data_IF_998061174424
#
_entry.id   IF_998061174424
#
_cell.length_a   1.000
_cell.length_b   1.000
_cell.length_c   1.000
_cell.angle_alpha   90.00
_cell.angle_beta   90.00
_cell.angle_gamma   90.00
#
_symmetry.space_group_name_H-M   'P 1'
#
loop_
_entity.id
_entity.type
_entity.pdbx_description
1 polymer ?
#
# COMPACT_ATOMS: atom_id res chain seq x y z
N UNK A 1 -18.95 -57.49 41.08
CA UNK A 1 -18.85 -57.24 42.39
C UNK A 1 -17.56 -56.86 42.96
N UNK A 2 -16.95 -55.80 42.93
CA UNK A 2 -15.83 -55.65 43.42
C UNK A 2 -15.82 -53.87 43.84
N UNK A 3 -15.70 -53.38 45.66
CA UNK A 3 -15.89 -52.66 46.35
C UNK A 3 -14.81 -51.60 46.45
N UNK A 4 -14.99 -49.90 46.67
CA UNK A 4 -14.20 -49.17 47.01
C UNK A 4 -13.00 -49.79 48.00
N UNK A 5 -11.74 -48.72 47.68
CA UNK A 5 -11.10 -48.05 48.76
C UNK A 5 -10.63 -46.57 48.22
N UNK A 6 -11.57 -45.59 48.72
CA UNK A 6 -10.93 -43.79 48.16
C UNK A 6 -9.48 -43.46 49.57
N UNK A 7 -8.28 -43.18 49.35
CA UNK A 7 -7.68 -42.30 50.24
C UNK A 7 -7.66 -41.18 50.11
N UNK A 8 -7.75 -40.22 50.85
CA UNK A 8 -8.10 -38.68 51.16
C UNK A 8 -7.18 -38.52 52.26
N UNK A 9 -5.69 -38.11 51.76
CA UNK A 9 -4.52 -37.33 52.24
C UNK A 9 -4.14 -35.48 52.33
N UNK A 10 -5.33 -35.51 53.36
CA UNK A 10 -5.09 -34.09 53.45
C UNK A 10 -4.93 -33.52 54.91
N UNK A 11 -3.51 -33.79 55.27
CA UNK A 11 -2.60 -33.21 56.66
C UNK A 11 -1.14 -33.40 56.91
N UNK A 12 -0.59 -31.65 56.08
CA UNK A 12 0.41 -31.51 56.75
C UNK A 12 0.83 -29.78 56.46
N UNK A 13 0.86 -29.11 57.75
CA UNK A 13 0.92 -28.08 57.60
C UNK A 13 2.26 -27.30 58.41
N UNK A 14 2.45 -26.58 58.44
CA UNK A 14 3.94 -25.91 58.08
C UNK A 14 4.86 -25.26 58.73
N UNK A 15 6.29 -26.11 59.28
CA UNK A 15 7.00 -25.40 59.45
C UNK A 15 8.68 -25.60 59.17
N UNK A 16 10.05 -25.62 59.53
CA UNK A 16 11.22 -25.43 59.23
C UNK A 16 11.58 -26.25 57.39
N UNK A 17 11.89 -24.72 56.84
CA UNK A 17 12.70 -24.69 55.98
C UNK A 17 12.38 -23.00 55.48
N UNK A 18 12.93 -22.49 56.51
CA UNK A 18 13.35 -21.11 56.70
C UNK A 18 14.84 -20.57 57.11
N UNK A 19 15.82 -21.89 56.79
CA UNK A 19 17.24 -21.56 57.07
C UNK A 19 18.03 -22.18 56.11
N UNK A 20 17.86 -21.50 54.97
CA UNK A 20 18.83 -22.22 53.51
C UNK A 20 19.50 -21.13 52.59
N UNK A 21 19.15 -19.78 52.92
CA UNK A 21 19.20 -18.71 51.79
C UNK A 21 20.26 -17.65 52.15
N UNK A 22 20.92 -18.07 53.42
CA UNK A 22 21.82 -17.02 53.32
C UNK A 22 23.32 -17.57 53.75
N UNK A 23 23.36 -18.41 53.02
CA UNK A 23 25.08 -18.95 52.99
C UNK A 23 25.38 -19.43 51.39
N UNK A 24 25.14 -18.43 50.51
CA UNK A 24 25.95 -18.74 48.73
C UNK A 24 26.04 -17.62 48.43
N UNK A 25 26.21 -16.20 49.12
CA UNK A 25 26.78 -15.27 48.77
C UNK A 25 28.22 -14.39 49.26
N UNK A 26 29.07 -15.61 48.98
CA UNK A 26 30.43 -14.77 48.83
C UNK A 26 31.57 -16.19 48.18
N UNK A 27 31.46 -16.56 46.69
CA UNK A 27 32.71 -16.61 46.67
C UNK A 27 32.29 -16.59 44.74
N UNK A 28 33.45 -15.93 44.11
CA UNK A 28 33.25 -15.19 42.95
C UNK A 28 33.31 -13.98 42.19
N UNK A 29 34.00 -13.12 43.12
CA UNK A 29 34.26 -11.89 42.72
C UNK A 29 35.94 -11.93 43.25
N UNK A 30 36.42 -12.52 41.98
CA UNK A 30 38.05 -12.44 41.76
C UNK A 30 38.36 -13.17 40.06
N UNK A 31 38.40 -11.40 38.91
CA UNK A 31 39.21 -11.74 37.62
C UNK A 31 38.92 -10.53 37.22
N UNK A 32 38.85 -9.26 37.47
CA UNK A 32 39.18 -8.04 37.23
C UNK A 32 40.69 -7.30 37.42
N UNK A 33 41.24 -7.93 37.01
CA UNK A 33 42.97 -6.89 37.24
C UNK A 33 44.40 -7.92 36.43
N UNK A 34 44.22 -8.07 35.32
CA UNK A 34 45.12 -8.77 34.79
C UNK A 34 45.97 -8.14 33.72
N UNK A 35 46.85 -8.37 33.54
CA UNK A 35 47.92 -7.20 32.35
C UNK A 35 47.78 -7.61 31.28
N UNK A 36 46.76 -8.33 30.69
CA UNK A 36 46.43 -8.43 29.28
C UNK A 36 44.81 -7.59 29.19
N UNK A 37 44.39 -7.14 29.53
CA UNK A 37 43.61 -6.03 29.57
C UNK A 37 43.56 -4.90 29.25
N UNK A 38 45.04 -4.33 29.03
CA UNK A 38 45.46 -3.03 28.58
C UNK A 38 45.85 -3.63 26.86
N UNK A 39 46.18 -4.44 26.40
CA UNK A 39 46.47 -4.21 24.55
C UNK A 39 45.17 -4.56 24.11
N UNK A 40 43.72 -4.74 25.03
CA UNK A 40 42.67 -4.54 24.26
C UNK A 40 42.17 -3.28 24.09
N UNK A 41 42.60 -2.39 24.71
CA UNK A 41 42.42 -0.87 24.74
C UNK A 41 42.95 -0.26 24.18
N UNK A 42 44.22 -0.54 23.80
CA UNK A 42 44.91 0.52 22.66
C UNK A 42 44.61 -0.20 21.30
N UNK A 43 43.76 -1.38 20.98
CA UNK A 43 43.22 -2.01 19.91
C UNK A 43 42.22 -1.07 18.82
N UNK A 44 41.04 0.17 19.86
CA UNK A 44 39.96 0.39 19.90
C UNK A 44 40.15 2.23 19.50
N UNK A 45 42.02 2.57 20.01
CA UNK A 45 41.95 3.79 20.04
C UNK A 45 42.07 4.07 18.24
N UNK A 46 41.41 5.79 18.50
CA UNK A 46 41.55 6.22 16.71
C UNK A 46 42.80 6.56 16.35
N UNK A 47 42.71 6.26 15.10
CA UNK A 47 44.21 6.22 14.37
C UNK A 47 44.89 7.82 14.52
N UNK A 48 45.54 8.02 14.99
CA UNK A 48 46.03 9.47 15.10
C UNK A 48 46.40 10.20 14.28
N UNK A 49 46.49 9.61 12.70
CA UNK A 49 46.95 10.24 11.79
C UNK A 49 45.64 11.00 10.95
N UNK A 50 44.12 10.55 11.45
CA UNK A 50 42.87 11.42 10.82
C UNK A 50 42.65 12.78 11.42
N UNK A 51 43.43 13.16 12.37
CA UNK A 51 43.51 14.83 12.84
C UNK A 51 44.32 16.16 12.12
N UNK A 52 44.64 15.14 10.98
CA UNK A 52 45.52 16.53 10.23
C UNK A 52 44.91 16.95 8.80
N UNK A 53 43.66 16.33 8.41
CA UNK A 53 43.24 16.92 6.95
C UNK A 53 41.65 17.14 6.80
N UNK A 54 41.50 18.20 7.89
CA UNK A 54 40.18 19.11 7.13
C UNK A 54 40.49 19.63 6.55
N UNK A 55 39.89 19.07 5.43
CA UNK A 55 39.14 20.29 3.94
C UNK A 55 37.98 20.52 4.63
N UNK A 56 37.86 21.69 4.83
CA UNK A 56 36.49 23.13 4.50
C UNK A 56 35.80 23.20 3.71
N UNK A 57 34.31 22.48 3.74
CA UNK A 57 33.53 22.82 2.35
C UNK A 57 33.27 23.99 2.46
N UNK A 58 33.79 24.65 1.56
CA UNK A 58 32.98 26.14 1.13
C UNK A 58 31.71 25.36 0.55
N UNK A 59 31.02 26.60 0.07
CA UNK A 59 29.30 26.14 -0.32
C UNK A 59 29.50 26.07 -1.69
N UNK A 60 29.39 24.68 -2.57
CA UNK A 60 29.71 24.69 -4.05
C UNK A 60 28.11 25.02 -4.04
N UNK A 61 27.63 26.12 -5.36
CA UNK A 61 26.69 26.20 -5.60
C UNK A 61 26.09 25.47 -6.75
N UNK A 62 25.01 23.99 -5.87
CA UNK A 62 24.63 23.12 -7.03
C UNK A 62 23.86 23.76 -8.01
N UNK A 63 24.07 24.01 -9.06
CA UNK A 63 22.89 24.21 -10.05
C UNK A 63 22.04 23.18 -10.11
N UNK A 64 20.83 24.14 -10.00
CA UNK A 64 19.51 23.37 -10.17
C UNK A 64 19.42 22.70 -11.53
N UNK A 65 19.08 21.47 -11.26
CA UNK A 65 18.48 20.40 -12.36
C UNK A 65 17.30 20.93 -12.15
N UNK A 66 16.55 21.84 -13.19
CA UNK A 66 15.03 22.28 -14.13
C UNK A 66 14.43 20.55 -13.76
N UNK A 67 13.17 21.11 -13.01
CA UNK A 67 12.34 19.80 -12.85
C UNK A 67 11.98 19.68 -14.21
N UNK A 68 12.14 18.27 -14.62
CA UNK A 68 11.88 17.16 -15.68
C UNK A 68 10.23 17.04 -16.12
N UNK A 69 9.54 17.92 -17.36
CA UNK A 69 8.45 18.13 -17.03
C UNK A 69 7.36 17.17 -17.04
N UNK A 70 6.12 17.23 -16.57
CA UNK A 70 5.04 16.81 -16.24
C UNK A 70 4.25 15.84 -17.02
N UNK A 71 4.86 15.74 -18.28
CA UNK A 71 4.48 15.04 -19.15
C UNK A 71 4.93 13.14 -19.68
N UNK A 72 5.36 12.76 -18.00
CA UNK A 72 6.40 11.65 -18.69
C UNK A 72 5.72 10.49 -18.55
N UNK A 73 4.18 10.40 -18.50
CA UNK A 73 3.60 9.31 -18.13
C UNK A 73 2.08 9.31 -18.76
N UNK A 74 1.72 8.37 -19.81
CA UNK A 74 0.75 8.01 -20.38
C UNK A 74 -0.70 8.06 -19.07
N UNK A 75 -1.54 8.71 -18.99
CA UNK A 75 -2.54 8.89 -18.82
C UNK A 75 -2.97 7.36 -17.60
N UNK A 76 -3.29 7.19 -16.59
CA UNK A 76 -3.25 5.94 -16.20
C UNK A 76 -4.25 4.96 -16.03
N UNK A 77 -5.34 5.84 -17.08
CA UNK A 77 -6.41 5.33 -17.73
C UNK A 77 -6.67 4.54 -19.04
N UNK A 78 -5.57 4.83 -19.54
CA UNK A 78 -5.62 4.84 -21.16
C UNK A 78 -4.51 3.30 -20.67
N UNK A 79 -5.15 2.30 -21.48
CA UNK A 79 -4.15 0.98 -21.84
C UNK A 79 -2.72 0.62 -21.83
N UNK A 80 -1.49 0.50 -21.37
CA UNK A 80 -0.65 0.49 -21.17
C UNK A 80 0.10 -1.04 -20.99
N UNK A 81 0.95 -1.82 -22.85
CA UNK A 81 1.37 -2.80 -22.91
C UNK A 81 2.46 -2.92 -21.34
N UNK A 82 2.92 -4.20 -21.14
CA UNK A 82 4.33 -4.21 -20.09
C UNK A 82 4.10 -5.74 -20.88
N UNK A 83 5.82 -5.86 -20.99
CA UNK A 83 6.82 -4.98 -20.80
C UNK A 83 7.21 -4.29 -21.71
N UNK A 84 7.57 -2.93 -21.43
CA UNK A 84 7.99 -2.14 -22.44
C UNK A 84 8.38 -0.65 -21.58
N UNK A 85 9.47 -0.25 -22.68
CA UNK A 85 10.46 1.02 -22.48
C UNK A 85 9.55 2.11 -23.05
N UNK A 86 9.40 3.31 -21.99
CA UNK A 86 9.52 4.18 -22.48
C UNK A 86 10.37 4.70 -23.07
N UNK A 87 9.51 5.82 -24.46
CA UNK A 87 10.88 6.37 -25.36
C UNK A 87 10.68 8.03 -25.23
N UNK A 88 9.57 8.79 -25.43
CA UNK A 88 9.17 10.25 -25.53
C UNK A 88 7.60 9.96 -25.79
N UNK A 89 7.14 11.20 -24.62
CA UNK A 89 5.79 11.73 -25.18
C UNK A 89 5.91 13.02 -25.77
N UNK A 90 4.99 13.27 -26.67
CA UNK A 90 5.13 14.92 -27.78
C UNK A 90 3.74 15.04 -27.86
N UNK A 91 3.92 16.80 -27.71
CA UNK A 91 2.14 17.08 -27.30
C UNK A 91 2.55 17.20 -29.38
N UNK A 92 1.11 16.82 -30.03
CA UNK A 92 1.04 17.12 -31.17
C UNK A 92 0.18 18.17 -31.33
N UNK A 93 0.07 19.35 -32.29
CA UNK A 93 -0.80 19.88 -32.62
C UNK A 93 -2.31 19.90 -32.28
N UNK A 94 -2.44 20.58 -30.87
CA UNK A 94 -3.86 20.96 -30.30
C UNK A 94 -4.02 20.04 -28.97
N UNK A 95 -4.55 19.25 -28.66
CA UNK A 95 -4.87 18.71 -26.77
C UNK A 95 -4.76 17.25 -27.45
N UNK A 96 -3.81 16.92 -28.06
CA UNK A 96 -2.99 15.20 -28.34
C UNK A 96 -1.94 15.46 -28.15
N UNK A 97 -1.71 14.28 -27.18
CA UNK A 97 -0.41 13.63 -26.96
C UNK A 97 -0.25 12.36 -28.10
N UNK A 98 1.35 12.75 -27.82
CA UNK A 98 2.06 11.26 -28.35
C UNK A 98 2.92 10.81 -27.26
N UNK A 99 2.89 9.36 -27.56
CA UNK A 99 3.64 8.65 -26.12
C UNK A 99 4.45 7.25 -26.87
N UNK A 100 5.54 7.37 -27.63
CA UNK A 100 6.15 6.18 -27.88
C UNK A 100 6.98 5.25 -26.85
N UNK A 101 6.84 4.06 -26.94
CA UNK A 101 7.64 2.57 -26.31
C UNK A 101 8.18 1.57 -26.83
N UNK A 102 8.80 0.67 -26.32
CA UNK A 102 9.32 -0.11 -26.93
C UNK A 102 9.44 -1.22 -26.43
N UNK A 103 9.14 -2.28 -26.96
CA UNK A 103 9.46 -3.85 -26.12
C UNK A 103 9.95 -4.74 -26.88
N UNK A 104 10.37 -5.73 -26.25
CA UNK A 104 11.36 -6.88 -26.63
C UNK A 104 10.39 -7.98 -27.52
N UNK A 105 8.37 -7.40 -26.94
CA UNK A 105 7.69 -8.76 -27.19
C UNK A 105 7.56 -8.28 -28.92
N UNK A 106 7.11 -9.95 -29.97
CA UNK A 106 6.93 -9.63 -31.08
C UNK A 106 5.45 -8.43 -31.40
N UNK A 107 5.06 -8.08 -32.12
CA UNK A 107 4.32 -6.87 -32.45
C UNK A 107 2.58 -7.74 -32.25
N UNK A 108 2.38 -9.19 -33.00
CA UNK A 108 1.53 -10.04 -32.57
C UNK A 108 0.85 -10.28 -31.87
N UNK A 109 2.11 -10.33 -30.36
CA UNK A 109 1.74 -10.26 -29.09
C UNK A 109 0.75 -8.94 -28.66
N UNK A 110 2.32 -7.67 -28.96
CA UNK A 110 1.51 -6.34 -28.51
C UNK A 110 0.03 -6.33 -29.03
N UNK A 111 -0.17 -6.55 -30.38
CA UNK A 111 -1.32 -5.98 -30.83
C UNK A 111 -2.68 -7.34 -30.20
N UNK A 112 -2.23 -8.38 -30.13
CA UNK A 112 -3.79 -9.52 -29.07
C UNK A 112 -4.00 -8.55 -28.01
N UNK A 113 -2.90 -8.12 -26.91
CA UNK A 113 -2.74 -7.20 -25.82
C UNK A 113 -3.86 -5.97 -25.81
N UNK A 114 -3.60 -5.30 -26.79
CA UNK A 114 -4.31 -4.04 -27.36
C UNK A 114 -6.38 -4.60 -27.54
N UNK A 115 -5.75 -5.81 -28.65
CA UNK A 115 -7.30 -6.05 -28.94
C UNK A 115 -8.10 -6.69 -27.61
N UNK A 116 -7.30 -7.32 -27.21
CA UNK A 116 -8.18 -7.55 -25.70
C UNK A 116 -8.88 -6.58 -24.56
N UNK A 117 -7.75 -5.69 -24.43
CA UNK A 117 -8.42 -4.78 -24.23
C UNK A 117 -9.03 -3.78 -24.05
N UNK A 118 -9.14 -3.23 -25.70
CA UNK A 118 -9.75 -2.48 -26.16
C UNK A 118 -11.39 -3.09 -26.56
N UNK A 119 -11.76 -4.29 -26.80
CA UNK A 119 -12.38 -4.96 -26.62
C UNK A 119 -13.55 -5.05 -25.11
N UNK A 120 -12.84 -4.83 -23.99
CA UNK A 120 -13.55 -5.03 -22.69
C UNK A 120 -14.17 -3.83 -22.56
N UNK A 121 -15.04 -4.31 -21.07
CA UNK A 121 -15.72 -3.21 -20.28
C UNK A 121 -14.87 -1.72 -20.27
N UNK A 122 -15.65 -0.87 -21.03
CA UNK A 122 -15.39 0.67 -20.79
C UNK A 122 -14.60 0.60 -22.33
N UNK A 123 -14.44 0.02 -23.13
CA UNK A 123 -13.94 0.74 -24.33
C UNK A 123 -14.13 -0.14 -25.76
N UNK A 124 -14.60 0.72 -26.98
CA UNK A 124 -14.68 0.30 -28.19
C UNK A 124 -14.03 0.28 -29.27
N UNK A 125 -13.76 -0.96 -29.52
CA UNK A 125 -12.74 -0.98 -30.92
C UNK A 125 -13.67 -0.46 -32.19
N UNK A 126 -13.14 0.39 -32.16
CA UNK A 126 -13.59 1.43 -33.77
C UNK A 126 -12.81 0.95 -35.26
N UNK A 127 -11.52 0.74 -35.48
CA UNK A 127 -10.87 0.11 -36.34
C UNK A 127 -9.79 -0.85 -36.07
N UNK A 128 -9.59 -1.70 -37.04
CA UNK A 128 -8.31 -2.78 -36.67
C UNK A 128 -7.93 -2.89 -38.30
N UNK A 129 -7.11 -2.15 -38.58
CA UNK A 129 -5.97 -2.24 -39.54
C UNK A 129 -4.95 -2.64 -39.74
N UNK A 130 -4.05 -3.57 -41.13
CA UNK A 130 -2.52 -3.80 -40.79
C UNK A 130 -2.31 -3.56 -41.97
N UNK A 131 -1.32 -2.25 -42.17
CA UNK A 131 -0.81 -2.09 -42.79
C UNK A 131 0.94 -1.85 -43.26
N UNK A 132 1.24 -3.23 -44.17
CA UNK A 132 2.92 -3.62 -44.16
C UNK A 132 2.73 -4.46 -42.63
N UNK A 133 3.81 -4.57 -42.52
CA UNK A 133 4.78 -4.70 -41.09
C UNK A 133 3.55 -3.95 -39.68
N UNK A 134 3.28 -2.89 -39.90
CA UNK A 134 2.64 -1.78 -39.28
C UNK A 134 1.15 -2.14 -38.86
N UNK A 135 0.83 -2.51 -37.54
CA UNK A 135 -0.58 -2.74 -37.18
C UNK A 135 -0.93 -1.39 -36.17
N UNK A 136 -2.33 -1.28 -36.87
CA UNK A 136 -3.29 0.18 -36.62
C UNK A 136 -4.45 -0.47 -36.03
N UNK A 137 -4.87 0.63 -34.50
CA UNK A 137 -6.03 0.00 -33.95
C UNK A 137 -6.41 1.74 -33.50
N UNK A 138 -8.03 1.74 -33.61
CA UNK A 138 -8.32 2.73 -32.92
C UNK A 138 -9.66 2.34 -31.96
N UNK A 139 -9.81 2.91 -31.14
CA UNK A 139 -11.03 2.56 -29.89
C UNK A 139 -11.06 3.94 -29.35
N UNK A 140 -12.07 4.01 -29.20
CA UNK A 140 -12.95 5.03 -28.21
C UNK A 140 -13.48 4.59 -26.57
N UNK A 141 -12.65 4.97 -25.46
CA UNK A 141 -13.00 4.74 -24.15
C UNK A 141 -14.03 5.53 -23.73
N UNK A 142 -14.64 4.65 -22.14
CA UNK A 142 -15.29 5.63 -21.85
C UNK A 142 -14.66 5.67 -20.37
N UNK A 143 -14.28 6.85 -19.83
CA UNK A 143 -13.75 7.23 -18.78
C UNK A 143 -14.40 8.39 -17.83
N UNK A 144 -14.41 8.28 -16.80
CA UNK A 144 -15.75 9.33 -16.07
C UNK A 144 -16.77 9.97 -16.79
N UNK A 145 -17.31 9.03 -17.36
CA UNK A 145 -18.72 9.46 -18.40
C UNK A 145 -18.27 10.12 -19.48
N UNK A 146 -17.37 10.26 -19.76
CA UNK A 146 -16.73 11.23 -20.91
C UNK A 146 -16.28 10.04 -22.15
N UNK A 147 -16.09 10.14 -23.29
CA UNK A 147 -15.31 9.45 -24.66
C UNK A 147 -13.89 9.70 -24.93
N UNK A 148 -13.38 8.97 -25.02
CA UNK A 148 -11.58 9.05 -25.18
C UNK A 148 -11.73 8.80 -26.23
N UNK A 149 -10.74 9.05 -27.31
CA UNK A 149 -10.42 8.36 -28.71
C UNK A 149 -8.96 8.31 -28.29
N UNK A 150 -8.43 7.41 -28.91
CA UNK A 150 -7.14 6.35 -28.56
C UNK A 150 -6.78 5.60 -29.65
N UNK A 151 -5.49 6.56 -30.24
CA UNK A 151 -5.04 5.22 -31.83
C UNK A 151 -3.87 4.61 -30.80
N UNK A 152 -3.60 3.26 -31.49
CA UNK A 152 -2.37 2.61 -30.98
C UNK A 152 -1.69 2.06 -32.42
N UNK A 153 -0.63 2.37 -32.49
CA UNK A 153 0.26 1.74 -33.73
C UNK A 153 1.36 0.83 -33.51
N UNK A 154 1.30 0.16 -34.13
CA UNK A 154 2.40 -1.13 -33.95
C UNK A 154 3.43 -1.41 -34.75
N UNK A 155 4.93 -0.84 -34.49
CA UNK A 155 5.68 -1.41 -35.54
C UNK A 155 7.02 -2.12 -35.38
N UNK A 156 6.91 -3.10 -35.96
CA UNK A 156 8.41 -3.89 -35.44
C UNK A 156 9.74 -3.53 -35.92
N UNK A 157 10.65 -3.28 -35.70
CA UNK A 157 12.17 -2.67 -35.96
C UNK A 157 13.32 -3.45 -36.12
N UNK A 158 13.52 -4.07 -37.36
CA UNK A 158 14.46 -4.88 -37.42
C UNK A 158 15.67 -4.20 -38.02
N UNK A 159 16.80 -4.27 -37.21
CA UNK A 159 17.85 -3.50 -37.66
C UNK A 159 18.97 -4.44 -38.62
N UNK A 160 18.71 -4.48 -39.57
CA UNK A 160 19.83 -4.93 -40.59
C UNK A 160 21.33 -3.96 -40.61
N UNK A 161 22.02 -4.41 -39.94
CA UNK A 161 23.48 -3.81 -39.79
C UNK A 161 24.16 -4.99 -40.85
N UNK A 162 24.36 -4.57 -42.21
CA UNK A 162 25.31 -5.14 -42.94
C UNK A 162 26.41 -4.43 -42.96
N UNK A 163 27.43 -5.25 -42.14
CA UNK A 163 29.13 -4.50 -41.95
C UNK A 163 29.63 -5.72 -41.70
N UNK A 164 30.56 -6.36 -42.21
CA UNK A 164 31.54 -7.62 -42.08
C UNK A 164 32.56 -7.49 -40.52
N UNK A 165 32.21 -8.28 -39.81
CA UNK A 165 32.83 -8.99 -38.92
C UNK A 165 32.27 -7.81 -37.79
N UNK A 166 31.65 -8.47 -37.55
CA UNK A 166 31.22 -8.31 -35.30
C UNK A 166 30.22 -9.90 -35.42
N UNK A 167 30.22 -10.40 -34.07
CA UNK A 167 28.80 -11.37 -33.58
C UNK A 167 28.05 -10.79 -33.46
N UNK A 168 26.84 -9.58 -33.81
CA UNK A 168 25.83 -8.62 -33.24
C UNK A 168 24.66 -9.76 -33.58
N UNK A 169 24.18 -10.14 -32.06
CA UNK A 169 22.77 -10.79 -32.06
C UNK A 169 21.63 -9.33 -32.81
N UNK A 170 20.68 -9.87 -33.85
CA UNK A 170 19.82 -9.25 -34.02
C UNK A 170 18.62 -9.07 -33.06
N UNK A 171 18.76 -7.41 -32.80
CA UNK A 171 17.74 -7.49 -31.63
C UNK A 171 16.38 -6.99 -32.95
N UNK A 172 15.30 -7.62 -32.50
CA UNK A 172 14.19 -7.08 -33.27
C UNK A 172 13.34 -6.79 -31.71
N UNK A 173 13.26 -5.29 -31.79
CA UNK A 173 12.27 -4.77 -30.85
C UNK A 173 10.97 -4.65 -31.65
N UNK A 174 9.67 -3.76 -31.15
CA UNK A 174 8.87 -3.62 -31.65
C UNK A 174 8.36 -2.14 -31.19
N UNK A 175 7.91 -1.22 -31.62
CA UNK A 175 7.90 0.28 -30.95
C UNK A 175 6.48 0.60 -31.12
N UNK A 176 5.54 1.09 -30.13
CA UNK A 176 4.37 0.75 -29.71
C UNK A 176 4.43 2.49 -29.75
N UNK A 177 3.30 3.09 -30.72
CA UNK A 177 3.09 4.40 -30.58
C UNK A 177 1.49 4.86 -30.28
N UNK A 178 1.10 5.35 -29.16
CA UNK A 178 -0.22 6.06 -28.96
C UNK A 178 -0.69 7.57 -28.93
N UNK A 179 -1.81 7.76 -29.55
CA UNK A 179 -2.19 9.25 -29.82
C UNK A 179 -3.23 9.35 -28.99
N UNK A 180 -3.50 9.97 -28.30
CA UNK A 180 -4.54 10.98 -27.22
C UNK A 180 -4.54 12.19 -27.12
N UNK A 181 -5.78 12.21 -26.23
CA UNK A 181 -6.34 13.53 -25.72
C UNK A 181 -5.72 13.86 -24.77
N UNK A 182 -4.95 15.22 -24.65
CA UNK A 182 -4.48 15.35 -22.74
C UNK A 182 -5.24 16.29 -21.69
N UNK A 183 -6.53 16.41 -21.87
CA UNK A 183 -8.11 16.37 -21.06
C UNK A 183 -9.10 15.96 -22.24
N UNK A 184 -9.94 15.58 -21.26
CA UNK A 184 -11.47 15.07 -21.69
C UNK A 184 -12.21 16.08 -22.10
N UNK A 185 -11.67 16.79 -23.10
CA UNK A 185 -13.49 17.16 -23.85
C UNK A 185 -12.74 18.19 -25.36
N UNK A 186 -13.26 17.74 -26.57
CA UNK A 186 -13.83 17.60 -27.29
C UNK A 186 -13.57 16.61 -28.47
N UNK A 187 -14.57 15.70 -29.08
CA UNK A 187 -14.66 15.28 -30.15
C UNK A 187 -15.17 16.21 -31.48
N UNK A 188 -13.95 17.11 -31.45
CA UNK A 188 -14.32 18.13 -33.01
C UNK A 188 -13.53 17.06 -33.76
N UNK A 189 -14.52 16.42 -34.30
CA UNK A 189 -14.51 15.76 -36.25
C UNK A 189 -13.97 16.72 -37.15
N UNK A 190 -12.54 16.67 -37.33
CA UNK A 190 -12.65 17.82 -38.69
C UNK A 190 -12.98 16.62 -39.65
N UNK A 191 -13.98 17.14 -40.13
CA UNK A 191 -14.35 17.17 -41.95
C UNK A 191 -14.09 18.10 -42.11
N UNK A 192 -13.60 18.43 -43.36
CA UNK A 192 -14.13 19.84 -44.06
C UNK A 192 -15.11 20.32 -45.12
N UNK A 193 -15.15 21.75 -45.04
CA UNK A 193 -15.95 22.48 -45.94
C UNK A 193 -17.83 22.71 -44.97
N UNK A 194 -17.17 23.64 -44.49
CA UNK A 194 -17.94 25.18 -45.79
C UNK A 194 -18.27 26.67 -44.71
N UNK A 195 -17.29 27.72 -46.03
CA UNK A 195 -17.17 28.76 -45.52
C UNK A 195 -18.22 29.44 -45.63
N UNK A 196 -18.33 30.42 -44.35
CA UNK A 196 -19.05 31.46 -44.20
C UNK A 196 -19.25 32.63 -43.10
N UNK A 197 -18.13 33.39 -42.84
CA UNK A 197 -18.93 34.82 -42.59
C UNK A 197 -19.64 35.56 -42.67
N UNK A 198 -20.45 36.82 -42.36
CA UNK A 198 -19.96 37.91 -41.11
C UNK A 198 -20.68 38.07 -40.52
N UNK A 199 -20.70 38.72 -39.01
CA UNK A 199 -20.10 40.53 -39.14
C UNK A 199 -20.77 40.97 -37.35
N UNK A 200 -20.01 41.95 -37.32
CA UNK A 200 -20.12 43.11 -36.19
C UNK A 200 -20.99 43.31 -35.30
N UNK A 201 -20.58 43.21 -34.15
CA UNK A 201 -20.05 44.56 -32.75
C UNK A 201 -21.07 45.37 -32.31
N UNK A 202 -20.39 46.46 -31.94
CA UNK A 202 -19.55 46.81 -30.89
C UNK A 202 -19.03 46.39 -29.18
N UNK A 203 -17.71 46.38 -28.71
CA UNK A 203 -17.45 47.00 -27.14
C UNK A 203 -18.05 48.77 -26.97
N UNK A 204 -17.45 48.86 -25.91
CA UNK A 204 -17.34 50.30 -25.18
C UNK A 204 -16.30 49.65 -24.05
N UNK A 205 -15.55 50.66 -24.06
CA UNK A 205 -13.99 50.53 -23.28
C UNK A 205 -14.57 51.39 -21.66
N UNK A 206 -14.15 50.42 -20.94
CA UNK A 206 -13.28 51.44 -19.65
C UNK A 206 -11.89 50.94 -18.94
N UNK A 207 -11.02 51.46 -18.08
CA UNK A 207 -9.81 50.91 -18.34
C UNK A 207 -9.67 50.62 -16.30
N UNK A 208 -8.83 49.50 -16.37
CA UNK A 208 -7.77 49.53 -14.91
C UNK A 208 -7.91 50.05 -13.61
N UNK A 209 -8.18 49.30 -13.11
CA UNK A 209 -7.15 48.58 -11.46
C UNK A 209 -7.25 49.64 -10.57
N UNK A 210 -7.96 48.99 -9.41
CA UNK A 210 -7.35 49.38 -8.44
C UNK A 210 -7.03 47.84 -7.26
N UNK A 211 -6.02 47.76 -6.81
CA UNK A 211 -6.43 46.42 -5.62
C UNK A 211 -6.48 46.31 -4.41
N UNK A 212 -7.91 45.74 -4.33
CA UNK A 212 -8.06 45.08 -2.67
C UNK A 212 -7.76 44.08 -1.94
N UNK A 213 -7.36 43.79 -0.63
CA UNK A 213 -6.45 43.49 -0.02
C UNK A 213 -6.37 41.53 -0.14
N UNK A 214 -5.72 40.72 -0.06
CA UNK A 214 -4.91 39.29 0.31
C UNK A 214 -5.40 38.91 1.34
N UNK A 215 -6.41 38.50 1.42
CA UNK A 215 -7.06 36.84 2.71
C UNK A 215 -5.63 36.39 3.38
N UNK A 216 -5.08 36.43 4.10
CA UNK A 216 -4.25 35.48 4.33
C UNK A 216 -4.97 34.05 5.29
N UNK A 217 -4.27 33.04 4.44
CA UNK A 217 -4.83 31.51 4.65
C UNK A 217 -4.72 31.69 6.27
N UNK A 218 -5.33 31.43 6.94
CA UNK A 218 -5.78 30.54 8.55
C UNK A 218 -4.94 29.06 8.56
N UNK A 219 -4.65 28.80 9.00
CA UNK A 219 -3.98 27.55 9.58
C UNK A 219 -5.44 26.35 9.24
N UNK A 220 -5.01 24.88 9.20
CA UNK A 220 -5.69 24.25 8.55
C UNK A 220 -6.58 24.05 10.21
N UNK A 221 -7.71 24.29 10.59
CA UNK A 221 -8.68 23.84 11.39
C UNK A 221 -8.72 22.41 11.28
N UNK A 222 -8.44 21.63 12.94
CA UNK A 222 -8.61 20.37 12.98
C UNK A 222 -10.04 20.22 12.81
N UNK A 223 -10.89 19.14 11.54
CA UNK A 223 -12.14 19.02 11.49
C UNK A 223 -12.80 18.24 12.46
N UNK A 224 -14.24 18.97 13.02
CA UNK A 224 -14.88 18.26 13.79
C UNK A 224 -15.09 16.69 13.11
N UNK A 225 -15.29 15.91 14.09
CA UNK A 225 -15.56 14.44 13.71
C UNK A 225 -17.06 14.52 13.49
N UNK A 226 -17.74 14.50 12.18
CA UNK A 226 -18.68 14.49 11.90
C UNK A 226 -19.08 12.69 11.43
N UNK A 227 -20.14 12.61 12.59
CA UNK A 227 -20.52 11.14 12.82
C UNK A 227 -21.49 10.89 11.26
N UNK A 228 -20.96 10.33 10.49
CA UNK A 228 -21.46 10.14 9.86
C UNK A 228 -22.76 8.93 9.48
N UNK A 229 -23.87 9.83 9.87
CA UNK A 229 -24.93 8.47 9.45
C UNK A 229 -25.05 7.58 7.95
N UNK A 230 -25.13 6.73 7.91
CA UNK A 230 -25.10 6.03 6.74
C UNK A 230 -26.35 5.71 6.59
N UNK A 231 -26.72 4.99 5.24
CA UNK A 231 -27.87 4.75 4.82
C UNK A 231 -28.60 3.60 4.91
N UNK A 232 -27.50 2.49 4.38
CA UNK A 232 -27.72 1.09 4.57
C UNK A 232 -27.08 0.55 5.36
N UNK A 233 -26.74 0.41 6.58
CA UNK A 233 -26.32 -0.12 7.68
C UNK A 233 -26.79 -1.16 8.34
N UNK A 234 -28.58 -1.15 7.80
CA UNK A 234 -29.82 -2.35 7.74
C UNK A 234 -29.24 -3.44 7.08
N UNK A 235 -28.41 -2.95 5.72
CA UNK A 235 -28.02 -4.48 5.22
C UNK A 235 -26.94 -5.20 5.39
N UNK A 236 -25.84 -4.70 6.64
CA UNK A 236 -25.41 -5.75 7.15
C UNK A 236 -25.88 -6.80 7.92
N UNK A 237 -25.04 -7.96 7.37
CA UNK A 237 -25.26 -9.58 8.06
C UNK A 237 -25.52 -9.75 9.62
N UNK A 238 -26.04 -10.04 10.43
CA UNK A 238 -26.43 -10.01 11.27
C UNK A 238 -25.88 -10.22 12.59
N UNK A 239 -24.56 -11.13 12.29
CA UNK A 239 -23.59 -11.75 13.14
C UNK A 239 -22.62 -9.99 12.87
N UNK A 240 -22.41 -9.44 12.07
CA UNK A 240 -21.67 -8.16 12.04
C UNK A 240 -22.21 -6.62 12.50
N UNK A 241 -23.49 -6.87 12.64
CA UNK A 241 -24.55 -5.75 12.85
C UNK A 241 -24.13 -5.00 13.93
N UNK A 242 -23.70 -5.46 15.00
CA UNK A 242 -23.30 -4.82 16.29
C UNK A 242 -21.44 -4.37 16.25
N UNK A 243 -21.04 -5.23 15.60
CA UNK A 243 -19.61 -4.32 15.45
C UNK A 243 -19.15 -3.32 14.82
N UNK A 244 -20.44 -3.46 13.96
CA UNK A 244 -20.15 -2.49 12.51
C UNK A 244 -20.92 -1.01 13.07
N UNK A 245 -21.84 -1.23 13.90
CA UNK A 245 -22.60 -0.11 14.27
C UNK A 245 -21.67 1.17 15.27
N UNK A 246 -21.18 -0.01 15.95
CA UNK A 246 -20.04 0.49 17.31
C UNK A 246 -18.94 1.37 16.35
N UNK A 247 -18.51 0.56 15.22
CA UNK A 247 -17.12 1.61 14.64
C UNK A 247 -17.73 2.57 13.66
N UNK A 248 -18.87 2.33 12.90
CA UNK A 248 -19.64 3.75 12.78
C UNK A 248 -19.58 4.59 13.25
N UNK A 249 -20.19 4.28 14.62
CA UNK A 249 -20.32 5.24 16.23
C UNK A 249 -18.81 6.02 16.25
N UNK A 250 -18.03 5.48 16.12
CA UNK A 250 -16.57 6.18 16.64
C UNK A 250 -16.33 6.74 15.46
N UNK A 251 -16.87 7.26 14.35
CA UNK A 251 -16.49 7.88 13.46
C UNK A 251 -15.34 7.58 12.16
N UNK A 252 -14.88 6.60 12.59
CA UNK A 252 -13.62 5.85 11.54
C UNK A 252 -14.38 5.45 10.18
N UNK A 253 -15.54 4.84 10.04
CA UNK A 253 -15.65 4.42 8.72
C UNK A 253 -15.91 5.21 7.90
N UNK A 254 -15.32 5.65 6.75
CA UNK A 254 -15.81 6.20 5.24
C UNK A 254 -16.83 5.76 4.48
N UNK A 255 -17.92 6.41 3.93
CA UNK A 255 -18.61 6.19 2.91
C UNK A 255 -17.73 5.61 1.48
N UNK A 256 -18.79 4.84 0.42
CA UNK A 256 -18.33 4.55 -0.93
C UNK A 256 -18.56 5.64 -1.88
N UNK A 257 -20.28 6.32 -1.66
CA UNK A 257 -20.76 7.54 -2.15
C UNK A 257 -21.71 7.84 -1.58
N UNK A 258 -21.83 9.42 -1.37
CA UNK A 258 -22.28 9.89 -0.87
C UNK A 258 -22.73 9.79 1.13
N UNK A 259 -23.73 8.59 1.45
CA UNK A 259 -24.00 8.67 2.50
C UNK A 259 -23.91 6.77 2.91
N UNK A 260 -23.89 6.22 1.79
CA UNK A 260 -24.03 4.60 1.30
C UNK A 260 -22.39 4.63 2.05
N UNK A 261 -22.62 3.40 3.13
CA UNK A 261 -21.21 2.36 3.87
C UNK A 261 -21.38 1.47 2.46
N UNK A 262 -21.74 0.51 1.66
CA UNK A 262 -21.47 -0.16 1.20
C UNK A 262 -21.32 -1.76 1.93
N UNK A 263 -22.27 -2.35 2.61
CA UNK A 263 -21.30 -3.85 3.57
C UNK A 263 -20.96 -4.67 3.18
N UNK A 264 -20.78 -4.76 1.77
CA UNK A 264 -20.93 -6.27 1.04
C UNK A 264 -20.05 -5.85 -0.20
N UNK A 265 -19.60 -4.62 -0.39
CA UNK A 265 -18.80 -4.25 -1.44
C UNK A 265 -17.02 -4.80 -1.20
N UNK A 266 -16.37 -5.19 -1.71
CA UNK A 266 -14.68 -5.24 -1.48
C UNK A 266 -14.02 -3.89 -0.52
N UNK A 267 -13.66 -4.24 0.58
CA UNK A 267 -12.63 -3.32 0.70
C UNK A 267 -11.68 -3.13 -0.03
N UNK A 268 -11.26 -1.76 -0.31
CA UNK A 268 -9.65 -0.95 -1.00
C UNK A 268 -8.71 -1.59 0.24
N UNK A 269 -7.18 -1.56 -0.39
CA UNK A 269 -5.83 -1.60 0.35
C UNK A 269 -5.94 -0.14 0.74
N UNK A 270 -6.31 0.98 0.35
CA UNK A 270 -6.11 2.03 1.03
C UNK A 270 -6.98 2.76 2.04
N UNK A 271 -8.03 2.12 2.01
CA UNK A 271 -9.08 2.38 2.75
C UNK A 271 -9.17 2.00 4.02
N UNK A 272 -8.80 0.35 4.18
CA UNK A 272 -8.58 0.20 5.43
C UNK A 272 -7.31 0.20 5.74
N UNK A 273 -6.22 0.59 5.07
CA UNK A 273 -5.04 1.33 5.76
C UNK A 273 -5.40 2.45 6.34
N UNK A 274 -6.26 3.72 5.83
CA UNK A 274 -6.91 4.71 6.39
C UNK A 274 -7.94 4.56 7.99
N UNK A 275 -8.69 3.15 7.60
CA UNK A 275 -9.32 2.98 9.01
C UNK A 275 -8.37 2.43 10.02
N UNK A 276 -7.50 1.49 9.73
CA UNK A 276 -6.39 0.91 10.62
C UNK A 276 -5.82 1.90 11.85
N UNK A 277 -4.85 2.84 11.06
CA UNK A 277 -4.36 3.82 11.43
C UNK A 277 -5.48 4.40 12.57
N UNK A 278 -6.93 5.34 11.56
CA UNK A 278 -7.75 6.35 12.22
C UNK A 278 -7.80 4.91 13.73
N UNK A 279 -8.47 3.89 13.43
CA UNK A 279 -8.71 2.80 14.55
C UNK A 279 -7.62 2.94 15.81
N UNK A 280 -6.45 2.45 15.34
CA UNK A 280 -5.96 2.50 16.42
C UNK A 280 -5.67 3.75 17.37
N UNK A 281 -5.29 4.80 16.63
CA UNK A 281 -5.30 6.21 17.48
C UNK A 281 -6.14 6.66 18.24
N UNK A 282 -7.61 6.22 17.35
CA UNK A 282 -8.56 6.56 18.86
C UNK A 282 -8.56 5.99 19.85
N UNK A 283 -8.64 4.36 19.45
CA UNK A 283 -8.78 3.21 20.39
C UNK A 283 -7.17 3.63 22.00
N UNK A 284 -6.49 4.56 21.37
CA UNK A 284 -5.02 4.86 21.84
C UNK A 284 -4.71 6.22 21.78
N UNK A 285 -5.98 7.20 21.97
CA UNK A 285 -5.93 8.68 21.85
C UNK A 285 -5.61 8.95 23.35
N UNK A 286 -5.28 8.11 24.55
CA UNK A 286 -5.23 8.67 25.54
C UNK A 286 -3.30 7.96 26.25
N UNK A 287 -2.73 7.23 25.25
CA UNK A 287 -1.36 6.51 25.25
C UNK A 287 -1.13 6.89 23.87
N UNK A 288 -0.17 7.37 23.35
CA UNK A 288 0.83 8.29 23.00
C UNK A 288 1.58 7.27 22.07
N UNK A 289 2.40 6.31 23.64
CA UNK A 289 3.41 5.47 22.67
C UNK A 289 2.53 4.63 21.54
N UNK A 290 1.40 4.09 22.05
CA UNK A 290 1.08 3.11 21.59
C UNK A 290 0.37 3.55 19.88
N UNK A 291 0.06 4.67 20.08
CA UNK A 291 -0.13 5.63 18.48
C UNK A 291 0.55 5.46 17.37
N UNK A 292 0.05 5.34 16.61
CA UNK A 292 1.03 5.13 15.07
C UNK A 292 1.32 6.20 14.57
N UNK A 293 2.51 6.92 13.87
CA UNK A 293 3.20 8.03 13.44
C UNK A 293 2.90 8.25 12.31
N UNK A 294 3.06 9.19 11.70
CA UNK A 294 2.49 10.10 10.53
C UNK A 294 4.43 9.90 10.11
N UNK A 295 4.30 9.94 8.85
CA UNK A 295 5.85 9.62 8.45
C UNK A 295 6.14 11.23 8.49
N UNK A 296 7.54 11.60 8.41
CA UNK A 296 8.28 13.39 8.81
C UNK A 296 8.20 13.49 6.86
N UNK A 297 8.15 14.99 7.10
CA UNK A 297 8.30 15.75 5.77
C UNK A 297 8.93 15.38 5.09
N UNK A 298 10.30 14.90 5.63
CA UNK A 298 11.67 14.22 5.01
C UNK A 298 11.64 13.01 4.57
N UNK A 299 10.38 12.09 5.00
CA UNK A 299 10.45 10.76 4.48
C UNK A 299 10.43 10.31 3.43
N UNK A 300 10.91 8.87 2.85
CA UNK A 300 11.58 8.99 1.10
C UNK A 300 9.65 7.97 0.85
N UNK A 301 9.40 8.32 -0.09
CA UNK A 301 8.25 7.32 -0.52
C UNK A 301 8.48 5.90 -0.58
N UNK A 302 7.79 4.42 0.75
CA UNK A 302 8.33 3.75 0.59
C UNK A 302 7.92 2.29 -0.64
N UNK A 303 6.82 3.38 -1.56
CA UNK A 303 6.35 2.28 -2.88
C UNK A 303 6.35 3.85 -3.99
N UNK A 304 6.16 3.23 -5.11
CA UNK A 304 6.31 3.57 -6.04
C UNK A 304 4.75 4.73 -6.47
N UNK A 305 3.90 3.80 -6.55
CA UNK A 305 2.71 4.13 -6.64
C UNK A 305 2.21 5.07 -5.43
N UNK A 306 2.64 4.94 -4.28
CA UNK A 306 2.33 6.60 -3.51
C UNK A 306 3.45 7.50 -3.40
N UNK A 307 3.40 8.52 -4.74
CA UNK A 307 4.31 9.40 -4.04
C UNK A 307 3.61 10.36 -2.95
N UNK A 308 4.33 11.35 -2.75
CA UNK A 308 4.14 12.33 -1.23
C UNK A 308 3.13 12.87 -2.14
N UNK A 309 2.79 13.31 -3.27
CA UNK A 309 1.06 13.92 -3.69
C UNK A 309 0.24 13.07 -3.56
N UNK A 310 -0.12 11.98 -3.45
CA UNK A 310 -0.89 10.84 -3.71
C UNK A 310 -1.78 11.44 -1.73
N UNK A 311 -3.21 11.37 -1.72
CA UNK A 311 -3.88 11.96 -0.77
C UNK A 311 -3.35 10.89 0.20
N UNK A 312 -3.37 9.21 0.74
CA UNK A 312 -2.95 8.67 1.02
C UNK A 312 -1.79 8.47 1.70
N UNK A 313 -1.08 9.20 1.18
CA UNK A 313 0.20 9.02 1.22
C UNK A 313 0.88 8.82 2.92
N UNK A 314 0.81 9.61 3.41
CA UNK A 314 1.12 10.15 4.80
C UNK A 314 0.86 8.75 5.48
N UNK A 315 -0.69 8.40 5.52
CA UNK A 315 -1.26 7.08 6.21
C UNK A 315 -0.62 5.94 5.81
N UNK A 316 -0.25 5.72 4.46
CA UNK A 316 0.54 4.12 3.87
C UNK A 316 1.81 4.39 4.52
N UNK A 317 2.52 5.21 4.25
CA UNK A 317 4.11 5.63 4.58
C UNK A 317 4.09 5.76 6.13
N UNK A 318 3.24 6.11 6.82
CA UNK A 318 3.49 6.23 8.18
C UNK A 318 3.19 4.41 8.76
N UNK A 319 2.06 3.88 7.90
CA UNK A 319 2.18 2.24 8.34
C UNK A 319 3.35 1.36 7.77
N UNK A 320 4.04 1.59 7.12
CA UNK A 320 5.25 1.11 6.14
C UNK A 320 6.25 1.44 6.99
N UNK A 321 6.57 2.52 7.77
CA UNK A 321 7.36 3.07 8.74
C UNK A 321 7.59 2.03 9.81
N UNK A 322 5.88 1.95 10.41
CA UNK A 322 5.46 1.02 11.15
C UNK A 322 6.05 -0.34 11.43
N UNK A 323 6.53 -0.75 9.75
CA UNK A 323 6.27 -2.03 10.21
C UNK A 323 4.84 -3.37 9.61
N UNK A 324 3.57 -2.28 10.08
CA UNK A 324 2.56 -2.61 9.42
C UNK A 324 2.29 -3.08 8.68
N UNK A 325 2.80 -2.51 7.51
CA UNK A 325 1.88 -2.98 5.86
C UNK A 325 3.64 -3.81 5.21
N UNK A 326 3.59 -4.82 4.56
CA UNK A 326 5.23 -4.88 3.41
C UNK A 326 5.51 -4.05 3.06
N UNK A 327 6.86 -3.59 3.13
CA UNK A 327 7.54 -2.48 2.31
C UNK A 327 9.49 -3.04 2.39
N UNK A 328 10.19 -2.19 1.49
CA UNK A 328 11.13 -2.10 1.71
C UNK A 328 11.95 -1.94 2.28
N UNK A 329 11.58 -1.51 3.28
CA UNK A 329 11.69 -0.87 4.44
C UNK A 329 11.72 -2.04 5.68
N UNK A 330 10.80 -3.22 5.51
CA UNK A 330 10.84 -3.96 6.42
C UNK A 330 12.03 -5.08 6.04
N UNK A 331 12.56 -5.46 4.70
CA UNK A 331 13.98 -6.04 4.36
C UNK A 331 14.93 -5.83 5.05
N UNK A 332 15.31 -6.52 5.32
CA UNK A 332 17.10 -6.34 6.02
C UNK A 332 18.22 -6.18 4.71
N UNK A 333 18.81 -5.44 4.24
CA UNK A 333 19.98 -5.16 3.88
C UNK A 333 21.09 -6.64 3.88
N UNK A 334 21.03 -7.62 4.85
CA UNK A 334 21.83 -8.51 5.17
C UNK A 334 21.43 -10.11 4.83
N UNK A 335 21.37 -10.05 3.85
CA UNK A 335 21.62 -11.71 2.94
C UNK A 335 22.57 -11.35 1.65
N UNK A 336 23.81 -10.81 1.67
CA UNK A 336 24.44 -10.79 0.93
C UNK A 336 25.09 -12.22 0.15
N UNK A 337 24.23 -12.79 -1.00
CA UNK A 337 24.41 -13.69 -1.88
C UNK A 337 23.25 -13.90 -2.66
N UNK A 338 22.40 -12.61 -3.46
CA UNK A 338 21.86 -12.75 -4.35
C UNK A 338 22.04 -11.43 -5.54
N UNK A 339 23.77 -11.89 -6.14
CA UNK A 339 23.88 -10.79 -7.23
C UNK A 339 22.76 -10.93 -8.51
N UNK A 340 21.80 -11.40 -8.68
CA UNK A 340 20.81 -11.42 -9.65
C UNK A 340 19.50 -11.17 -9.41
N UNK A 341 18.87 -10.17 -8.82
CA UNK A 341 17.72 -9.54 -9.14
C UNK A 341 17.69 -8.07 -9.13
N UNK A 342 17.02 -6.91 -9.94
CA UNK A 342 17.18 -5.81 -9.76
C UNK A 342 15.75 -5.46 -8.29
N UNK A 343 16.01 -4.53 -7.73
CA UNK A 343 14.60 -4.04 -6.67
C UNK A 343 13.76 -4.59 -7.69
N UNK A 344 12.88 -4.89 -6.61
CA UNK A 344 11.59 -5.33 -7.37
C UNK A 344 10.72 -4.03 -6.99
N UNK A 345 10.07 -3.17 -7.62
CA UNK A 345 9.53 -1.67 -7.41
C UNK A 345 8.40 -2.34 -6.42
N UNK A 346 8.79 -2.10 -4.82
CA UNK A 346 7.71 -2.05 -4.54
C UNK A 346 6.67 -1.39 -4.90
N UNK A 347 5.49 -1.92 -5.34
CA UNK A 347 3.73 -1.29 -5.40
C UNK A 347 3.13 -1.41 -4.42
N UNK A 348 2.37 -0.40 -3.66
CA UNK A 348 1.43 -0.63 -2.46
C UNK A 348 0.12 -1.63 -2.79
N UNK A 349 -0.34 -0.77 -4.45
CA UNK A 349 -1.56 -1.44 -5.30
C UNK A 349 -2.82 -0.64 -3.97
N UNK A 350 -3.01 0.65 -4.06
CA UNK A 350 -4.07 1.48 -3.39
C UNK A 350 -5.07 1.05 -3.57
N UNK A 351 -5.56 0.71 -4.72
CA UNK A 351 -7.13 0.64 -5.36
C UNK A 351 -7.52 -1.23 -5.37
N UNK A 352 -6.34 -2.12 -5.37
CA UNK A 352 -6.58 -3.52 -5.41
C UNK A 352 -7.47 -3.85 -3.97
N UNK A 353 -8.15 -5.25 -3.99
CA UNK A 353 -8.69 -5.24 -3.02
C UNK A 353 -8.22 -6.07 -2.15
N UNK A 354 -8.35 -5.52 -0.49
CA UNK A 354 -7.74 -6.22 0.85
C UNK A 354 -8.20 -7.75 0.84
N UNK A 355 -7.11 -7.92 0.71
CA UNK A 355 -7.31 -10.04 1.25
C UNK A 355 -7.40 -10.40 2.55
N UNK A 356 -7.93 -11.18 2.46
CA UNK A 356 -8.22 -11.84 4.41
C UNK A 356 -6.71 -12.00 4.78
N UNK A 357 -5.85 -12.34 3.90
CA UNK A 357 -4.46 -12.59 4.77
C UNK A 357 -3.74 -11.42 5.28
N UNK A 358 -3.73 -10.03 3.85
CA UNK A 358 -3.54 -9.28 4.36
C UNK A 358 -3.79 -8.49 5.91
N UNK A 359 -4.72 -8.54 5.72
CA UNK A 359 -6.08 -7.98 6.83
C UNK A 359 -5.44 -8.36 8.10
N UNK A 360 -5.27 -9.82 8.30
CA UNK A 360 -5.21 -10.09 9.11
C UNK A 360 -3.06 -9.87 9.53
N UNK A 361 -2.32 -10.06 8.45
CA UNK A 361 -1.16 -9.69 8.39
C UNK A 361 -0.91 -7.80 9.22
N UNK A 362 -1.80 -7.09 8.37
CA UNK A 362 -1.89 -5.46 8.79
C UNK A 362 -2.55 -5.26 10.45
N UNK A 363 -3.56 -6.05 10.54
CA UNK A 363 -4.43 -6.02 11.92
C UNK A 363 -3.93 -6.14 13.37
N UNK A 364 -3.11 -7.99 13.29
CA UNK A 364 -2.69 -8.67 14.18
C UNK A 364 -1.36 -8.23 15.16
N UNK A 365 -0.37 -7.81 14.34
CA UNK A 365 0.81 -6.73 15.22
C UNK A 365 0.20 -5.98 15.64
N UNK A 366 -0.96 -5.30 15.51
CA UNK A 366 -1.42 -4.34 16.64
C UNK A 366 -2.49 -4.51 17.77
N UNK A 367 -3.18 -6.00 17.95
CA UNK A 367 -3.40 -6.48 18.17
C UNK A 367 -2.26 -7.26 19.59
N UNK A 368 -1.42 -7.62 19.34
CA UNK A 368 -0.45 -8.32 19.73
C UNK A 368 0.58 -7.41 20.31
N UNK A 369 0.94 -6.43 20.07
CA UNK A 369 1.91 -5.34 20.11
C UNK A 369 3.44 -5.68 20.71
N UNK A 370 3.15 -6.99 20.17
CA UNK A 370 5.30 -7.73 20.01
C UNK A 370 5.46 -8.53 18.79
N UNK A 371 6.52 -9.09 18.77
CA UNK A 371 7.21 -9.73 17.58
C UNK A 371 6.31 -10.93 17.85
N UNK A 372 5.47 -11.49 16.98
CA UNK A 372 4.75 -12.64 16.51
C UNK A 372 5.41 -13.51 16.37
N UNK A 373 4.69 -14.84 17.04
CA UNK A 373 5.41 -16.60 16.89
C UNK A 373 5.82 -16.99 15.44
N UNK A 374 7.02 -17.73 15.42
CA UNK A 374 7.26 -18.01 14.34
C UNK A 374 5.94 -18.76 14.07
N UNK A 375 5.62 -19.28 12.48
CA UNK A 375 4.26 -19.80 12.45
C UNK A 375 5.04 -20.91 11.42
N UNK A 376 4.08 -21.78 10.68
CA UNK A 376 4.26 -22.89 9.89
C UNK A 376 2.35 -23.02 9.37
N UNK A 377 3.15 -23.77 8.24
CA UNK A 377 1.52 -24.38 7.66
C UNK A 377 0.79 -25.61 8.61
N UNK A 378 1.78 -25.96 8.53
CA UNK A 378 1.42 -27.57 10.31
C UNK A 378 0.48 -27.07 11.21
N UNK A 379 1.48 -25.87 11.91
CA UNK A 379 1.18 -25.26 13.07
C UNK A 379 -0.01 -24.94 12.97
N UNK A 380 -0.71 -24.02 11.64
CA UNK A 380 -1.71 -23.85 11.42
C UNK A 380 -2.86 -24.55 11.13
N UNK A 381 -2.30 -25.78 10.12
CA UNK A 381 -2.92 -26.90 10.38
C UNK A 381 -3.70 -27.66 11.56
N UNK A 382 -2.87 -27.89 12.60
CA UNK A 382 -3.26 -28.27 13.93
C UNK A 382 -3.75 -27.38 14.79
N UNK A 383 -3.93 -26.13 15.04
CA UNK A 383 -4.73 -24.93 15.66
C UNK A 383 -5.60 -24.52 15.10
N UNK A 384 -5.82 -24.33 13.42
CA UNK A 384 -7.18 -23.26 12.96
C UNK A 384 -7.91 -24.97 12.33
N UNK A 385 -6.79 -25.83 12.25
CA UNK A 385 -7.53 -26.24 11.23
C UNK A 385 -8.43 -26.35 9.59
N UNK A 386 -7.51 -25.10 9.52
CA UNK A 386 -7.66 -24.61 8.05
C UNK A 386 -7.24 -26.17 6.87
N UNK A 387 -8.35 -26.32 6.12
CA UNK A 387 -7.67 -27.24 4.86
C UNK A 387 -7.30 -26.56 3.59
N UNK A 388 -7.17 -25.10 3.71
CA UNK A 388 -6.12 -24.29 2.83
C UNK A 388 -5.12 -23.94 3.78
N UNK A 389 -4.71 -24.10 4.79
CA UNK A 389 -3.36 -23.19 5.32
C UNK A 389 -2.65 -23.24 4.48
N UNK A 390 -2.00 -23.85 3.12
CA UNK A 390 -0.90 -23.98 2.62
C UNK A 390 -1.06 -22.84 1.49
N UNK A 391 -2.32 -22.07 1.22
CA UNK A 391 -2.22 -21.32 0.30
C UNK A 391 -2.16 -19.94 0.71
N UNK A 392 -1.89 -19.94 2.55
CA UNK A 392 -1.62 -18.15 3.17
C UNK A 392 -0.27 -18.55 2.67
N UNK A 393 0.10 -17.01 2.46
CA UNK A 393 1.20 -16.44 2.56
C UNK A 393 2.44 -16.03 3.71
N UNK A 394 3.82 -16.47 3.28
CA UNK A 394 4.70 -17.08 4.26
C UNK A 394 4.66 -15.86 5.19
N UNK A 395 4.41 -14.49 4.82
CA UNK A 395 4.22 -13.53 5.30
C UNK A 395 3.11 -13.27 6.61
N UNK A 396 2.14 -14.04 6.11
CA UNK A 396 0.65 -13.93 7.16
C UNK A 396 0.46 -15.04 8.07
N UNK A 397 1.25 -16.06 7.85
CA UNK A 397 1.27 -17.47 8.79
C UNK A 397 1.71 -16.53 10.08
N UNK A 398 2.47 -16.08 10.47
CA UNK A 398 2.60 -15.58 12.15
C UNK A 398 1.49 -14.83 12.64
N UNK A 399 0.76 -14.13 11.76
CA UNK A 399 -0.39 -13.20 12.22
C UNK A 399 -1.84 -13.97 12.21
N UNK A 400 -1.68 -15.03 11.88
CA UNK A 400 -2.40 -16.31 12.04
C UNK A 400 -2.32 -17.01 13.27
N UNK A 401 -1.21 -17.59 13.43
CA UNK A 401 -1.07 -18.48 14.30
C UNK A 401 -0.97 -16.94 15.41
N UNK A 402 -0.57 -16.20 15.61
CA UNK A 402 -0.77 -15.10 16.47
C UNK A 402 -2.43 -14.81 17.12
N UNK A 403 -3.09 -14.90 16.20
CA UNK A 403 -5.10 -14.63 16.30
C UNK A 403 -5.26 -15.68 16.41
N UNK A 404 -5.09 -17.02 16.58
CA UNK A 404 -5.60 -17.88 17.19
C UNK A 404 -5.32 -18.03 18.81
N UNK A 405 -3.80 -17.79 19.31
CA UNK A 405 -3.61 -17.47 20.42
C UNK A 405 -4.35 -16.67 21.17
N UNK A 406 -4.86 -15.12 20.31
CA UNK A 406 -5.86 -14.43 20.89
C UNK A 406 -7.53 -15.06 21.40
N UNK A 407 -7.69 -16.40 21.23
CA UNK A 407 -8.99 -17.09 21.35
C UNK A 407 -10.11 -15.76 21.28
N UNK A 408 -11.01 -15.67 22.47
CA UNK A 408 -12.26 -15.32 22.09
C UNK A 408 -12.35 -13.65 21.03
N UNK A 409 -10.65 -13.29 21.37
CA UNK A 409 -10.46 -11.72 20.89
C UNK A 409 -10.15 -11.98 19.25
N UNK A 410 -10.06 -13.26 18.87
CA UNK A 410 -9.64 -13.36 17.27
C UNK A 410 -10.60 -12.61 16.53
N UNK A 411 -9.52 -12.11 15.50
CA UNK A 411 -9.97 -11.29 14.29
C UNK A 411 -10.97 -12.18 13.87
N UNK A 412 -10.26 -13.58 12.98
CA UNK A 412 -11.21 -14.42 12.16
C UNK A 412 -12.19 -15.35 12.71
N UNK A 413 -12.38 -15.13 13.91
CA UNK A 413 -13.32 -15.44 14.39
C UNK A 413 -14.95 -14.52 14.61
N UNK A 414 -14.36 -13.06 15.18
CA UNK A 414 -15.14 -12.15 14.61
C UNK A 414 -15.78 -11.72 13.52
N UNK A 415 -14.86 -11.84 12.64
CA UNK A 415 -14.94 -11.09 11.25
C UNK A 415 -15.40 -12.38 10.38
N UNK A 416 -14.86 -13.97 10.32
CA UNK A 416 -15.29 -14.57 9.27
C UNK A 416 -16.33 -16.27 9.98
N UNK A 417 -16.56 -16.14 11.67
CA UNK A 417 -17.10 -17.03 12.09
C UNK A 417 -16.15 -18.16 12.29
N UNK A 418 -17.23 -19.53 12.69
CA UNK A 418 -16.44 -20.79 12.37
C UNK A 418 -16.22 -21.07 11.31
N UNK A 419 -15.16 -21.38 10.61
CA UNK A 419 -14.89 -21.60 9.19
C UNK A 419 -13.29 -22.92 9.57
N UNK A 420 -13.33 -23.97 8.56
CA UNK A 420 -12.15 -24.87 8.18
C UNK A 420 -11.40 -24.22 7.08
N UNK A 421 -12.17 -22.91 6.46
CA UNK A 421 -11.27 -22.64 5.01
C UNK A 421 -11.13 -20.91 5.16
N UNK A 422 -10.13 -20.57 5.29
CA UNK A 422 -9.79 -19.15 5.59
C UNK A 422 -10.03 -18.17 4.39
N UNK A 423 -10.03 -19.13 3.10
CA UNK A 423 -9.84 -18.50 1.75
C UNK A 423 -8.84 -17.51 2.02
N UNK A 424 -7.47 -17.44 1.99
CA UNK A 424 -6.83 -16.19 2.30
C UNK A 424 -6.44 -15.38 1.22
N UNK A 425 -6.83 -15.99 0.03
CA UNK A 425 -6.92 -14.76 -1.27
C UNK A 425 -7.91 -14.67 -1.73
N UNK A 426 -9.22 -14.31 -0.57
CA UNK A 426 -10.59 -13.68 -0.98
C UNK A 426 -10.57 -12.73 -0.52
N UNK A 427 -11.24 -11.51 -1.13
CA UNK A 427 -11.47 -9.96 -1.23
C UNK A 427 -12.45 -10.29 0.44
N UNK A 428 -11.81 -9.06 1.14
CA UNK A 428 -12.50 -8.75 2.40
C UNK A 428 -13.37 -7.93 2.42
N UNK A 429 -15.04 -8.37 2.57
CA UNK A 429 -16.24 -6.77 2.07
C UNK A 429 -15.98 -5.51 3.21
N UNK A 430 -16.51 -4.82 3.07
CA UNK A 430 -16.52 -3.67 4.23
C UNK A 430 -16.86 -3.72 5.30
N UNK A 431 -17.69 -4.42 5.81
CA UNK A 431 -18.46 -4.99 6.98
C UNK A 431 -17.81 -5.50 7.49
N UNK A 432 -16.58 -6.41 6.70
CA UNK A 432 -15.94 -7.45 7.50
C UNK A 432 -14.82 -6.90 8.18
N UNK A 433 -14.24 -5.79 7.42
CA UNK A 433 -13.25 -5.07 7.61
C UNK A 433 -13.35 -4.07 8.93
N UNK A 434 -14.43 -3.45 8.30
CA UNK A 434 -15.30 -2.78 9.39
C UNK A 434 -15.14 -3.30 11.59
N UNK A 435 -15.81 -4.80 11.14
CA UNK A 435 -15.82 -5.79 12.18
C UNK A 435 -14.16 -6.15 12.70
N UNK A 436 -13.31 -6.41 12.31
CA UNK A 436 -11.85 -6.33 12.63
C UNK A 436 -11.37 -5.39 13.14
N UNK A 437 -12.11 -4.11 12.83
CA UNK A 437 -11.92 -2.46 14.00
C UNK A 437 -12.02 -2.57 15.01
N UNK A 438 -13.37 -3.06 15.72
CA UNK A 438 -14.36 -3.42 16.45
C UNK A 438 -13.43 -3.80 17.95
N UNK A 439 -12.36 -3.90 17.80
CA UNK A 439 -11.10 -3.96 19.07
C UNK A 439 -9.64 -4.18 19.04
N UNK A 440 -8.62 -3.79 19.94
CA UNK A 440 -7.28 -3.82 19.42
C UNK A 440 -7.20 -4.59 21.21
N UNK A 441 -6.01 -5.30 21.04
CA UNK A 441 -5.31 -5.76 22.20
C UNK A 441 -5.38 -7.29 21.94
N UNK A 442 -4.45 -7.48 22.83
CA UNK A 442 -4.27 -9.47 23.08
C UNK A 442 -4.52 -9.89 25.00
N UNK A 443 -5.46 -11.10 24.71
CA UNK A 443 -6.01 -11.31 25.85
C UNK A 443 -6.48 -10.75 26.80
N UNK A 444 -5.53 -10.63 28.22
CA UNK A 444 -6.52 -9.55 28.96
C UNK A 444 -6.66 -7.80 28.80
N UNK A 445 -5.48 -7.38 27.68
CA UNK A 445 -5.74 -5.92 27.48
C UNK A 445 -6.57 -5.72 26.66
N UNK A 446 -7.40 -6.29 25.84
CA UNK A 446 -8.42 -5.51 25.08
C UNK A 446 -9.12 -4.57 25.35
N UNK A 447 -9.59 -3.41 24.35
CA UNK A 447 -10.51 -2.40 24.60
C UNK A 447 -11.25 -2.39 23.30
N UNK A 448 -12.32 -2.43 23.68
CA UNK A 448 -13.75 -3.06 22.55
C UNK A 448 -14.10 -1.59 22.49
N UNK A 449 -14.70 -1.19 20.85
CA UNK A 449 -15.56 -0.08 20.49
C UNK A 449 -16.63 0.46 21.64
N UNK A 450 -17.36 -0.70 21.75
CA UNK A 450 -18.20 -0.26 23.10
C UNK A 450 -17.74 0.24 24.44
N UNK A 451 -16.29 -0.40 24.58
CA UNK A 451 -16.19 0.62 25.97
C UNK A 451 -15.81 1.84 25.73
N UNK A 452 -14.99 1.91 24.09
CA UNK A 452 -15.11 3.44 23.77
C UNK A 452 -16.32 4.23 23.75
N UNK A 453 -17.33 3.88 23.31
CA UNK A 453 -18.61 4.88 23.57
C UNK A 453 -18.78 5.15 24.82
N UNK A 454 -18.89 3.68 25.51
CA UNK A 454 -19.47 4.10 27.01
C UNK A 454 -18.73 5.05 27.53
N UNK A 455 -17.42 5.09 27.53
CA UNK A 455 -16.48 6.10 28.05
C UNK A 455 -16.68 7.79 27.58
N UNK A 456 -17.36 7.47 26.50
CA UNK A 456 -17.58 8.99 25.69
C UNK A 456 -18.90 9.66 25.67
N UNK A 457 -19.80 9.33 27.06
CA UNK A 457 -21.31 9.45 27.13
C UNK A 457 -21.24 9.98 28.44
#
# INVERSE_FOLDING_TARGET
MLNLFALNLSALKPSALKLSVLMSLMALTACANGPDGQSLEDSFAADPQLERSTPSPQPTETAAIPDAPELERLPPELPQYQPATWLETTELNGDRLRSRWQSDDPAEVIAEFYRGRLQGDNWQLDRDETEGETLQLAATGRINGQDWPLTVEIRPQNSETTGEDSTAEAENTTEIELTYPSSPSTLSQTDPEDNQTPQASPTPDNPAENPEPQATPSPPDQQPSQTTEFSDLDNVSDPLTPYVQDVAQLGILSPVQGDRFGPEEAMTRRDYARWLMQANNRFYADQSVQQLRQPRDSSEPAFQDMPRSHPDFAVVQGLAEAGIIPSPLSESPMSGNDTGSGATTALFRPDDPLLREDLLHWKVPLDVRRGLPDATVEAIEETWGFQDATRISAEALDAVLADFENGEHSNIRRVFGYTTLLQPKKPVTRAEAASSLWSFGYQDEVRSASDLIENEN
#
